data_IF_524154799479
#
_entry.id   IF_524154799479
#
_cell.length_a   1.000
_cell.length_b   1.000
_cell.length_c   1.000
_cell.angle_alpha   90.00
_cell.angle_beta   90.00
_cell.angle_gamma   90.00
#
_symmetry.space_group_name_H-M   'P 1'
#
loop_
_entity.id
_entity.type
_entity.pdbx_description
1 polymer ?
#
# COMPACT_ATOMS: atom_id res chain seq x y z
N UNK A 1 -28.10 43.51 12.83
CA UNK A 1 -28.40 43.64 11.77
C UNK A 1 -28.07 42.29 10.71
N UNK A 2 -29.00 41.24 10.30
CA UNK A 2 -28.62 40.20 9.07
C UNK A 2 -27.55 40.88 8.08
N UNK A 3 -26.54 39.81 7.57
CA UNK A 3 -25.71 40.74 6.57
C UNK A 3 -26.56 40.37 5.06
N UNK A 4 -26.02 41.17 4.05
CA UNK A 4 -27.05 41.21 2.93
C UNK A 4 -26.21 40.08 2.22
N UNK A 5 -26.22 39.45 1.62
CA UNK A 5 -26.24 38.19 0.91
C UNK A 5 -26.27 38.10 -0.61
N UNK A 6 -27.06 38.90 -1.05
CA UNK A 6 -27.91 39.02 -2.52
C UNK A 6 -26.93 39.10 -3.70
N UNK A 7 -26.11 39.14 -3.48
CA UNK A 7 -24.92 39.52 -4.63
C UNK A 7 -23.75 38.34 -4.87
N UNK A 8 -23.54 37.93 -3.42
CA UNK A 8 -22.81 36.29 -3.66
C UNK A 8 -23.39 35.61 -4.41
N UNK A 9 -22.12 35.01 -5.47
CA UNK A 9 -22.77 33.93 -6.02
C UNK A 9 -22.46 32.71 -5.80
N UNK A 10 -23.66 32.13 -5.19
CA UNK A 10 -24.64 30.63 -4.39
C UNK A 10 -23.88 29.93 -5.20
N UNK A 11 -22.58 28.99 -4.95
CA UNK A 11 -22.05 28.37 -5.98
C UNK A 11 -23.50 27.46 -6.22
N UNK A 12 -23.28 27.12 -7.70
CA UNK A 12 -24.42 25.89 -8.24
C UNK A 12 -24.28 24.35 -7.69
N UNK A 13 -25.31 23.67 -7.53
CA UNK A 13 -25.09 22.31 -7.43
C UNK A 13 -23.58 21.96 -7.83
N UNK A 14 -22.40 22.17 -6.65
CA UNK A 14 -21.16 21.44 -6.35
C UNK A 14 -20.86 20.45 -7.29
N UNK A 15 -19.69 19.89 -7.55
CA UNK A 15 -19.70 18.43 -8.07
C UNK A 15 -19.79 17.29 -7.02
N UNK A 16 -20.49 16.20 -8.31
CA UNK A 16 -21.05 15.61 -7.53
C UNK A 16 -20.46 14.68 -6.47
N UNK A 17 -20.61 14.41 -5.11
CA UNK A 17 -19.60 13.32 -4.69
C UNK A 17 -19.41 12.51 -4.98
N UNK A 18 -17.92 11.40 -5.27
CA UNK A 18 -17.67 10.66 -5.73
C UNK A 18 -17.47 10.41 -7.35
N UNK A 19 -17.68 11.85 -8.15
CA UNK A 19 -17.07 11.82 -9.57
C UNK A 19 -15.72 12.11 -9.58
N UNK A 20 -15.06 11.20 -10.66
CA UNK A 20 -14.31 11.35 -10.85
C UNK A 20 -13.27 12.60 -11.67
N UNK A 21 -12.35 12.92 -11.53
CA UNK A 21 -11.53 14.26 -12.64
C UNK A 21 -12.36 13.81 -13.69
N UNK A 22 -12.20 14.86 -14.58
CA UNK A 22 -11.95 14.70 -15.77
C UNK A 22 -11.13 14.25 -16.36
N UNK A 23 -10.01 14.94 -16.37
CA UNK A 23 -8.25 14.57 -15.95
C UNK A 23 -8.23 13.14 -15.73
N UNK A 24 -8.51 12.68 -14.65
CA UNK A 24 -8.66 11.33 -14.67
C UNK A 24 -8.83 10.10 -15.06
N UNK A 25 -10.26 10.42 -15.85
CA UNK A 25 -10.67 9.84 -16.62
C UNK A 25 -10.01 9.55 -18.15
N UNK A 26 -9.56 11.06 -18.27
CA UNK A 26 -9.11 11.00 -19.71
C UNK A 26 -8.09 10.37 -19.81
N UNK A 27 -7.13 10.29 -18.73
CA UNK A 27 -5.90 9.46 -18.50
C UNK A 27 -6.34 7.98 -18.56
N UNK A 28 -7.15 7.83 -17.59
CA UNK A 28 -7.52 6.16 -17.95
C UNK A 28 -8.09 5.45 -18.84
N UNK A 29 -8.69 6.42 -19.88
CA UNK A 29 -8.78 6.10 -21.06
C UNK A 29 -8.05 6.10 -22.27
N UNK A 30 -6.70 7.11 -22.32
CA UNK A 30 -5.68 6.62 -23.34
C UNK A 30 -4.75 5.29 -22.39
N UNK A 31 -4.93 4.87 -21.64
CA UNK A 31 -4.17 3.98 -20.76
C UNK A 31 -4.39 2.85 -20.98
N UNK A 32 -5.95 2.29 -20.92
CA UNK A 32 -6.44 1.62 -21.39
C UNK A 32 -6.28 1.52 -22.96
N UNK A 33 -6.47 2.20 -23.94
CA UNK A 33 -6.14 2.40 -24.82
C UNK A 33 -4.34 2.01 -25.46
N UNK A 34 -3.56 2.04 -24.91
CA UNK A 34 -2.38 1.38 -24.84
C UNK A 34 -2.35 0.30 -24.35
N UNK A 35 -2.64 -0.32 -23.29
CA UNK A 35 -2.66 -1.38 -22.92
C UNK A 35 -3.31 -2.52 -23.46
N UNK A 36 -4.26 -2.26 -24.55
CA UNK A 36 -5.59 -3.17 -25.54
C UNK A 36 -4.85 -3.07 -26.75
N UNK A 37 -3.90 -1.94 -27.30
CA UNK A 37 -3.53 -2.19 -28.25
C UNK A 37 -2.28 -3.46 -28.46
N UNK A 38 -2.46 -4.36 -29.60
CA UNK A 38 -2.03 -5.62 -29.90
C UNK A 38 -0.74 -5.59 -29.94
N UNK A 39 0.05 -4.17 -30.40
CA UNK A 39 1.46 -4.27 -30.68
C UNK A 39 2.41 -4.05 -29.27
N UNK A 40 1.73 -3.20 -28.41
CA UNK A 40 2.18 -3.55 -27.08
C UNK A 40 1.84 -4.56 -26.77
N UNK A 41 1.48 -5.30 -26.40
CA UNK A 41 0.88 -6.71 -25.88
C UNK A 41 2.05 -7.62 -26.13
N UNK A 42 2.31 -7.70 -27.46
CA UNK A 42 3.04 -8.58 -28.41
C UNK A 42 4.78 -7.40 -27.92
N UNK A 43 4.83 -7.08 -28.16
CA UNK A 43 6.17 -6.24 -27.35
C UNK A 43 6.52 -6.56 -26.18
N UNK A 44 5.85 -6.31 -25.26
CA UNK A 44 6.00 -6.33 -23.77
C UNK A 44 5.94 -8.19 -23.32
N UNK A 45 5.21 -8.78 -24.29
CA UNK A 45 5.33 -10.91 -24.13
C UNK A 45 7.14 -10.74 -24.63
N UNK A 46 7.00 -10.49 -25.65
CA UNK A 46 8.66 -10.48 -26.37
C UNK A 46 9.82 -10.03 -24.98
N UNK A 47 9.25 -8.77 -24.54
CA UNK A 47 10.43 -8.40 -23.54
C UNK A 47 10.43 -9.10 -22.21
N UNK A 48 9.64 -9.87 -21.47
CA UNK A 48 8.99 -10.36 -20.89
C UNK A 48 10.10 -11.88 -21.01
N UNK A 49 9.71 -12.64 -22.11
CA UNK A 49 10.83 -13.43 -22.50
C UNK A 49 12.38 -13.72 -22.52
N UNK A 50 12.97 -12.33 -22.73
CA UNK A 50 13.96 -11.90 -22.88
C UNK A 50 14.39 -10.79 -21.42
N UNK A 51 13.54 -11.06 -20.36
CA UNK A 51 14.04 -10.73 -19.12
C UNK A 51 14.70 -9.52 -19.12
N UNK A 52 14.11 -8.46 -20.01
CA UNK A 52 13.66 -6.86 -20.22
C UNK A 52 13.35 -6.01 -19.71
N UNK A 53 12.13 -6.62 -18.81
CA UNK A 53 10.73 -6.18 -18.04
C UNK A 53 11.56 -6.20 -16.80
N UNK A 54 11.35 -4.55 -15.89
CA UNK A 54 11.47 -4.53 -14.91
C UNK A 54 11.14 -5.48 -13.72
N UNK A 55 12.19 -6.67 -12.91
CA UNK A 55 11.48 -7.25 -11.75
C UNK A 55 10.56 -6.93 -11.13
N UNK A 56 10.25 -5.56 -10.37
CA UNK A 56 9.24 -5.07 -9.96
C UNK A 56 7.80 -5.38 -10.65
N UNK A 57 7.44 -5.18 -12.03
CA UNK A 57 6.81 -5.89 -12.97
C UNK A 57 6.13 -6.88 -13.27
N UNK A 58 7.42 -7.71 -13.55
CA UNK A 58 6.89 -9.42 -13.07
C UNK A 58 6.57 -9.69 -12.39
N UNK A 59 7.06 -9.51 -10.85
CA UNK A 59 6.34 -9.63 -9.71
C UNK A 59 5.03 -9.55 -9.21
N UNK A 60 4.53 -8.20 -10.27
CA UNK A 60 3.22 -7.82 -9.79
C UNK A 60 2.22 -8.33 -10.97
N UNK A 61 3.08 -8.48 -12.19
CA UNK A 61 2.25 -9.54 -12.77
C UNK A 61 2.19 -11.42 -12.51
N UNK A 62 2.59 -11.69 -12.12
CA UNK A 62 2.70 -13.00 -11.09
C UNK A 62 1.65 -12.57 -10.80
N UNK A 63 1.72 -12.26 -9.41
CA UNK A 63 1.21 -11.65 -8.42
C UNK A 63 -0.77 -11.42 -8.53
N UNK A 64 -1.01 -10.89 -10.14
CA UNK A 64 -2.22 -11.14 -10.50
C UNK A 64 -2.39 -12.14 -11.19
N UNK A 65 -1.71 -12.82 -12.07
CA UNK A 65 -2.13 -14.26 -12.38
C UNK A 65 -2.21 -15.23 -11.73
N UNK A 66 -1.22 -15.67 -10.78
CA UNK A 66 -0.96 -16.64 -9.48
C UNK A 66 -1.29 -16.24 -8.19
N UNK A 67 -1.28 -15.40 -7.84
CA UNK A 67 -1.58 -14.63 -6.63
C UNK A 67 -0.46 -14.51 -5.75
N UNK A 68 -0.46 -13.51 -4.92
CA UNK A 68 0.60 -13.02 -4.47
C UNK A 68 1.38 -13.97 -3.19
N UNK A 69 2.39 -14.76 -3.29
CA UNK A 69 2.92 -15.82 -2.51
C UNK A 69 2.63 -15.25 -1.10
N UNK A 70 1.77 -16.37 -0.02
CA UNK A 70 1.60 -16.16 1.11
C UNK A 70 2.90 -15.31 2.04
N UNK A 71 2.72 -14.03 2.42
CA UNK A 71 4.25 -13.82 2.95
C UNK A 71 3.71 -14.24 4.93
N UNK A 72 4.27 -15.60 4.55
CA UNK A 72 4.70 -15.85 5.77
C UNK A 72 4.97 -15.70 6.82
N UNK A 73 4.79 -14.45 7.64
CA UNK A 73 5.47 -14.00 8.76
C UNK A 73 5.56 -15.09 9.95
N UNK A 74 6.53 -15.80 10.35
CA UNK A 74 7.03 -16.68 11.22
C UNK A 74 6.96 -15.75 12.49
N UNK A 75 6.03 -14.91 13.00
CA UNK A 75 5.53 -15.14 14.70
C UNK A 75 6.28 -15.86 14.99
N UNK A 76 7.52 -16.08 15.55
CA UNK A 76 7.89 -16.85 16.64
C UNK A 76 7.31 -16.54 17.18
N UNK A 77 6.44 -17.71 17.99
CA UNK A 77 5.44 -18.00 19.44
C UNK A 77 6.58 -17.16 20.62
N UNK A 78 6.05 -15.92 20.78
CA UNK A 78 7.00 -15.58 21.95
C UNK A 78 6.66 -16.65 22.77
N UNK A 79 7.80 -17.21 23.50
CA UNK A 79 7.88 -18.35 24.38
C UNK A 79 6.47 -18.89 25.16
N UNK A 80 6.22 -19.77 25.12
CA UNK A 80 5.26 -19.94 26.27
C UNK A 80 5.20 -19.48 27.79
N UNK A 81 5.16 -18.29 28.07
CA UNK A 81 5.44 -17.98 29.11
C UNK A 81 4.29 -18.20 30.54
N UNK A 82 3.66 -19.12 30.14
CA UNK A 82 2.59 -20.08 30.49
C UNK A 82 3.23 -20.93 31.12
N UNK A 83 4.10 -21.40 30.72
CA UNK A 83 5.17 -22.40 31.99
C UNK A 83 6.37 -22.44 32.34
N UNK A 84 6.45 -20.75 32.13
CA UNK A 84 7.45 -20.18 33.13
C UNK A 84 6.70 -19.75 34.77
N UNK A 85 7.63 -19.57 36.04
CA UNK A 85 6.86 -19.06 37.08
C UNK A 85 7.60 -17.84 36.86
N UNK A 86 6.60 -16.81 38.01
CA UNK A 86 6.72 -15.47 37.82
C UNK A 86 8.23 -15.01 38.31
N UNK A 87 8.93 -15.53 38.79
CA UNK A 87 10.49 -15.39 39.06
C UNK A 87 11.54 -15.59 38.23
N UNK A 88 10.93 -16.75 36.86
CA UNK A 88 11.70 -16.68 35.83
C UNK A 88 11.39 -15.81 34.73
N UNK A 89 10.12 -15.06 34.58
CA UNK A 89 9.41 -14.46 33.69
C UNK A 89 10.25 -12.78 34.30
N UNK A 90 10.12 -12.30 36.05
CA UNK A 90 10.93 -11.30 36.18
C UNK A 90 12.30 -11.49 35.85
N UNK A 91 13.12 -12.04 35.38
CA UNK A 91 14.77 -12.56 35.57
C UNK A 91 14.42 -11.90 33.96
N UNK A 92 13.63 -12.86 32.84
CA UNK A 92 13.61 -12.66 31.30
C UNK A 92 13.55 -11.08 30.81
N UNK A 93 12.25 -10.80 32.23
CA UNK A 93 12.19 -8.97 31.82
C UNK A 93 13.55 -7.93 32.11
N UNK A 94 13.98 -8.89 32.88
CA UNK A 94 15.30 -7.86 33.64
C UNK A 94 16.32 -8.11 32.23
N UNK A 95 16.86 -9.24 31.93
CA UNK A 95 17.37 -9.08 30.56
C UNK A 95 17.33 -8.40 29.36
N UNK A 96 15.48 -8.45 29.12
CA UNK A 96 15.27 -8.24 28.12
C UNK A 96 15.42 -6.33 28.05
N UNK A 97 15.22 -5.85 29.37
CA UNK A 97 15.23 -4.04 29.37
C UNK A 97 16.83 -4.06 29.99
N UNK A 98 17.33 -4.74 29.71
CA UNK A 98 19.46 -4.81 29.73
C UNK A 98 19.37 -4.84 28.00
N UNK A 99 18.95 -5.53 27.68
CA UNK A 99 19.17 -5.50 26.04
C UNK A 99 19.07 -4.69 25.47
N UNK A 100 17.66 -3.59 25.63
CA UNK A 100 17.12 -2.79 25.01
C UNK A 100 17.52 -1.06 25.39
N UNK A 101 18.27 -0.59 25.67
CA UNK A 101 19.08 0.28 25.64
C UNK A 101 18.08 1.87 25.19
N UNK A 102 17.38 2.04 26.08
CA UNK A 102 16.31 3.32 25.85
C UNK A 102 16.18 4.02 24.33
N UNK A 103 14.86 3.60 23.62
CA UNK A 103 14.76 4.53 22.48
C UNK A 103 15.34 5.78 22.54
N UNK A 104 16.02 6.81 21.41
CA UNK A 104 15.69 8.20 21.57
C UNK A 104 15.29 9.20 22.06
N UNK A 105 14.69 9.54 23.20
CA UNK A 105 13.97 10.98 23.92
C UNK A 105 14.26 11.72 22.51
N UNK A 106 13.14 11.66 21.67
CA UNK A 106 12.72 13.04 20.87
C UNK A 106 12.90 14.32 21.87
N UNK A 107 13.93 15.40 21.38
CA UNK A 107 14.09 16.86 21.83
C UNK A 107 13.55 17.71 20.65
#
# INVERSE_FOLDING_TARGET
MPRNISGLKVGGPGRPKGRLNKVTTEVRAVAAALIDDPQYRQKLLRDMRKRRVSPPVEVMLWAYACGKPVERVEIGRAGDFSKMSDDELRVELEKALLFFPSAPTAG
#
